data_IF_842976558220
#
_entry.id   IF_842976558220
#
_cell.length_a   1.000
_cell.length_b   1.000
_cell.length_c   1.000
_cell.angle_alpha   90.00
_cell.angle_beta   90.00
_cell.angle_gamma   90.00
#
_symmetry.space_group_name_H-M   'P 1'
#
loop_
_entity.id
_entity.type
_entity.pdbx_description
1 polymer ?
#
# COMPACT_ATOMS: atom_id res chain seq x y z
N UNK A 1 -4.31 6.30 8.02
CA UNK A 1 -4.59 7.58 8.45
C UNK A 1 -4.86 8.08 7.60
N UNK A 2 -6.14 8.76 6.97
CA UNK A 2 -6.68 9.57 6.14
C UNK A 2 -6.06 10.89 5.44
N UNK A 3 -5.28 11.10 4.30
CA UNK A 3 -5.02 12.33 4.28
C UNK A 3 -2.65 12.17 4.54
N UNK A 4 -2.65 11.39 4.60
CA UNK A 4 -1.40 11.15 4.88
C UNK A 4 -0.46 10.79 3.65
N UNK A 5 0.49 11.08 2.92
CA UNK A 5 0.90 10.85 1.98
C UNK A 5 1.64 10.04 1.60
N UNK A 6 1.21 8.74 0.80
CA UNK A 6 1.70 7.27 0.41
C UNK A 6 2.99 7.84 -0.61
N UNK A 7 3.92 6.38 -0.49
CA UNK A 7 4.62 6.46 -1.57
C UNK A 7 4.15 6.28 -3.17
N UNK A 8 4.27 6.91 -4.00
CA UNK A 8 4.35 6.46 -5.58
C UNK A 8 5.25 6.42 -6.17
N UNK A 9 5.14 5.76 -7.15
CA UNK A 9 6.17 5.26 -8.27
C UNK A 9 5.78 5.41 -9.50
N UNK A 10 6.90 6.41 -10.11
CA UNK A 10 6.71 7.08 -11.56
C UNK A 10 7.30 6.28 -12.24
N UNK A 11 6.18 5.61 -13.33
CA UNK A 11 7.03 4.84 -14.47
C UNK A 11 7.46 5.90 -15.44
N UNK A 12 8.18 5.35 -16.34
CA UNK A 12 8.78 6.12 -17.60
C UNK A 12 8.00 7.07 -18.41
N UNK A 13 6.62 5.98 -18.73
CA UNK A 13 5.52 6.12 -19.43
C UNK A 13 4.77 7.66 -18.61
N UNK A 14 4.90 7.99 -17.44
CA UNK A 14 4.62 9.25 -16.21
C UNK A 14 3.64 8.92 -15.44
N UNK A 15 3.05 7.39 -15.69
CA UNK A 15 1.88 7.14 -14.73
C UNK A 15 2.58 7.22 -13.46
N UNK A 16 1.86 7.45 -12.07
CA UNK A 16 2.21 7.40 -10.94
C UNK A 16 1.18 6.28 -10.23
N UNK A 17 1.83 5.46 -9.68
CA UNK A 17 0.86 4.57 -9.03
C UNK A 17 1.33 4.26 -7.34
N UNK A 18 0.38 4.25 -6.31
CA UNK A 18 1.17 3.30 -5.26
C UNK A 18 2.41 2.78 -5.39
N UNK A 19 3.03 2.52 -4.46
CA UNK A 19 4.10 1.77 -4.25
C UNK A 19 3.71 1.00 -3.09
N UNK A 20 3.18 -0.49 -3.93
CA UNK A 20 2.36 -1.73 -2.71
C UNK A 20 3.16 -2.29 -1.74
N UNK A 21 3.07 -2.44 -0.57
CA UNK A 21 4.03 -3.39 0.13
C UNK A 21 4.03 -4.55 -0.09
N UNK A 22 4.71 -5.93 -0.19
CA UNK A 22 4.81 -6.90 -0.53
C UNK A 22 3.95 -8.11 0.48
N UNK A 23 3.87 -7.62 1.31
CA UNK A 23 3.30 -8.72 2.14
C UNK A 23 1.94 -8.72 2.79
N UNK A 24 1.16 -7.80 2.29
CA UNK A 24 -0.60 -8.12 1.63
C UNK A 24 -0.83 -7.29 0.71
N UNK A 25 -1.35 -7.90 -0.18
CA UNK A 25 -2.06 -7.15 -1.27
C UNK A 25 -3.29 -7.69 -1.57
N UNK A 26 -4.82 -7.33 -1.85
CA UNK A 26 -5.97 -8.17 -1.95
C UNK A 26 -6.69 -6.67 -3.49
N UNK A 27 -6.62 -7.63 -4.00
CA UNK A 27 -8.18 -6.25 -4.97
C UNK A 27 -9.08 -7.01 -5.07
N UNK A 28 -10.24 -6.08 -4.57
CA UNK A 28 -11.56 -6.71 -4.83
C UNK A 28 -12.22 -5.60 -5.96
N UNK A 29 -12.71 -6.49 -6.92
CA UNK A 29 -14.08 -5.60 -7.69
C UNK A 29 -14.72 -5.49 -7.01
N UNK A 30 -15.61 -4.53 -7.45
CA UNK A 30 -17.44 -4.68 -6.98
C UNK A 30 -18.59 -5.51 -7.41
N UNK A 31 -19.13 -5.99 -6.89
CA UNK A 31 -20.56 -6.73 -7.34
C UNK A 31 -21.31 -5.76 -8.42
N UNK A 32 -21.21 -5.58 -9.57
CA UNK A 32 -22.10 -4.52 -10.94
C UNK A 32 -23.21 -5.20 -10.83
N UNK A 33 -24.47 -4.58 -10.80
CA UNK A 33 -25.53 -4.58 -11.30
C UNK A 33 -26.15 -3.99 -12.33
N UNK A 34 -27.68 -4.93 -12.89
CA UNK A 34 -28.04 -4.42 -14.40
C UNK A 34 -27.56 -2.47 -14.47
N UNK A 35 -28.30 -1.70 -13.54
CA UNK A 35 -27.84 -0.28 -13.47
C UNK A 35 -26.36 0.14 -14.33
N UNK A 36 -25.27 -0.28 -13.44
CA UNK A 36 -24.07 -0.51 -13.75
C UNK A 36 -23.82 -0.70 -15.15
N UNK A 37 -24.00 -1.55 -15.60
CA UNK A 37 -23.93 -2.06 -16.88
C UNK A 37 -24.51 -1.38 -17.99
N UNK A 38 -26.03 -0.65 -17.74
CA UNK A 38 -26.57 0.05 -18.42
C UNK A 38 -25.99 1.54 -18.58
N UNK A 39 -25.31 2.03 -17.49
CA UNK A 39 -24.10 3.19 -17.54
C UNK A 39 -23.38 3.13 -18.75
N UNK A 40 -22.89 1.98 -19.01
CA UNK A 40 -21.31 1.87 -19.84
C UNK A 40 -21.24 1.15 -21.42
N UNK A 41 -22.78 0.52 -21.35
CA UNK A 41 -23.19 -0.47 -22.39
C UNK A 41 -24.85 0.16 -22.79
N UNK A 42 -24.90 0.30 -24.29
CA UNK A 42 -26.05 0.81 -24.70
C UNK A 42 -27.00 -0.35 -25.12
N UNK A 43 -27.45 -1.00 -23.35
CA UNK A 43 -27.95 -2.28 -24.44
C UNK A 43 -29.54 -2.09 -22.94
N UNK A 44 -30.41 -3.69 -22.92
CA UNK A 44 -31.75 -3.53 -22.40
C UNK A 44 -31.39 -3.92 -20.92
N UNK A 45 -31.87 -3.51 -20.07
CA UNK A 45 -32.50 -4.24 -18.28
C UNK A 45 -31.99 -5.83 -18.47
N UNK A 46 -32.75 -6.34 -19.22
CA UNK A 46 -32.73 -7.94 -18.93
C UNK A 46 -31.28 -8.32 -19.61
N UNK A 47 -30.93 -7.55 -20.32
CA UNK A 47 -29.33 -8.03 -21.52
C UNK A 47 -28.21 -7.11 -20.44
N UNK A 48 -28.33 -6.52 -19.78
CA UNK A 48 -27.56 -5.72 -18.69
C UNK A 48 -27.67 -6.90 -17.30
N UNK A 49 -28.48 -7.15 -17.12
CA UNK A 49 -28.58 -8.13 -15.41
C UNK A 49 -28.00 -9.51 -16.00
N UNK A 50 -28.18 -9.86 -17.41
CA UNK A 50 -27.39 -10.86 -17.64
C UNK A 50 -26.05 -10.72 -17.80
N UNK A 51 -25.62 -9.75 -18.35
CA UNK A 51 -24.01 -9.57 -18.84
C UNK A 51 -22.83 -8.99 -16.72
N UNK A 52 -24.17 -8.74 -15.88
CA UNK A 52 -23.44 -8.36 -14.35
C UNK A 52 -23.15 -9.73 -13.93
N UNK A 53 -24.25 -10.24 -14.60
CA UNK A 53 -24.19 -11.38 -12.85
C UNK A 53 -22.86 -12.70 -13.59
N UNK A 54 -22.66 -12.78 -15.04
CA UNK A 54 -21.71 -13.24 -15.69
C UNK A 54 -20.29 -12.91 -15.45
N UNK A 55 -20.21 -11.65 -14.96
CA UNK A 55 -18.97 -10.66 -14.70
C UNK A 55 -19.02 -10.96 -13.35
N UNK A 56 -19.72 -10.85 -12.30
CA UNK A 56 -20.00 -11.19 -11.24
C UNK A 56 -18.94 -12.76 -10.79
N UNK A 57 -19.83 -13.36 -11.29
CA UNK A 57 -19.72 -14.75 -11.42
C UNK A 57 -17.84 -15.16 -12.19
N UNK A 58 -17.78 -14.49 -13.30
CA UNK A 58 -16.43 -14.71 -13.27
C UNK A 58 -15.16 -14.26 -12.29
N UNK A 59 -15.93 -12.80 -12.05
CA UNK A 59 -14.57 -12.56 -11.06
C UNK A 59 -14.53 -12.98 -9.74
N UNK A 60 -15.74 -13.69 -8.99
CA UNK A 60 -15.65 -14.66 -7.89
C UNK A 60 -14.91 -15.80 -8.26
N UNK A 61 -14.77 -15.98 -9.70
CA UNK A 61 -13.86 -17.70 -10.17
C UNK A 61 -12.45 -17.27 -10.06
N UNK A 62 -12.17 -16.30 -10.01
CA UNK A 62 -10.82 -15.72 -9.82
C UNK A 62 -10.30 -15.17 -10.78
N UNK A 63 -11.28 -15.00 -11.81
CA UNK A 63 -10.56 -14.16 -13.15
C UNK A 63 -10.37 -12.92 -13.02
N UNK A 64 -9.11 -12.40 -14.03
CA UNK A 64 -9.32 -10.72 -14.02
C UNK A 64 -9.92 -10.38 -15.16
N UNK A 65 -10.09 -9.04 -15.15
CA UNK A 65 -11.15 -8.20 -15.88
C UNK A 65 -10.94 -8.34 -17.39
N UNK A 66 -9.73 -8.41 -17.49
CA UNK A 66 -9.55 -8.60 -19.33
C UNK A 66 -9.81 -10.38 -19.48
N UNK A 67 -9.85 -10.91 -18.88
CA UNK A 67 -10.21 -12.49 -19.20
C UNK A 67 -11.58 -12.41 -18.82
N UNK A 68 -12.52 -11.96 -18.92
CA UNK A 68 -14.15 -11.75 -19.22
C UNK A 68 -14.55 -12.14 -20.16
N UNK A 69 -15.37 -12.98 -20.37
CA UNK A 69 -15.86 -14.09 -21.19
C UNK A 69 -17.61 -13.26 -21.50
N UNK A 70 -16.96 -11.97 -21.86
CA UNK A 70 -19.23 -11.40 -22.39
C UNK A 70 -18.84 -10.64 -23.50
N UNK A 71 -19.88 -10.28 -24.17
CA UNK A 71 -20.13 -9.81 -25.61
C UNK A 71 -18.74 -8.46 -25.92
N UNK A 72 -17.93 -8.34 -26.72
CA UNK A 72 -16.83 -8.13 -27.08
C UNK A 72 -17.49 -6.27 -27.13
N UNK A 73 -18.67 -6.54 -27.97
CA UNK A 73 -19.34 -5.12 -27.95
C UNK A 73 -19.67 -4.14 -26.70
N UNK A 74 -18.87 -4.54 -25.88
CA UNK A 74 -19.20 -4.10 -24.06
C UNK A 74 -17.74 -4.56 -22.89
N UNK A 75 -17.12 -5.02 -23.88
CA UNK A 75 -16.05 -5.67 -22.64
C UNK A 75 -15.27 -4.68 -22.18
N UNK A 76 -14.85 -3.42 -23.07
CA UNK A 76 -13.82 -2.68 -23.03
C UNK A 76 -14.26 -1.83 -22.10
N UNK A 77 -15.74 -1.60 -21.78
CA UNK A 77 -16.62 -0.39 -21.18
C UNK A 77 -16.69 -1.07 -19.93
N UNK A 78 -17.27 -2.43 -19.82
CA UNK A 78 -17.09 -3.08 -18.44
C UNK A 78 -15.73 -3.27 -17.67
N UNK A 79 -14.96 -3.66 -18.31
CA UNK A 79 -13.42 -3.79 -17.91
C UNK A 79 -13.03 -2.11 -17.32
N UNK A 80 -13.60 -1.01 -18.16
CA UNK A 80 -13.21 0.09 -17.30
C UNK A 80 -13.58 0.61 -16.08
N UNK A 81 -15.06 -0.09 -16.16
CA UNK A 81 -16.30 0.28 -15.00
C UNK A 81 -15.26 -0.85 -13.91
N UNK A 82 -15.08 -1.78 -13.82
CA UNK A 82 -14.52 -2.86 -12.87
C UNK A 82 -13.51 -2.09 -12.27
N UNK A 83 -12.02 -1.58 -12.97
CA UNK A 83 -10.86 -1.15 -12.80
C UNK A 83 -10.95 0.14 -11.95
N UNK A 84 -12.21 1.38 -12.71
CA UNK A 84 -12.42 2.37 -11.91
C UNK A 84 -12.63 2.46 -10.79
N UNK A 85 -13.76 1.17 -10.07
CA UNK A 85 -14.41 0.99 -9.16
C UNK A 85 -13.68 -0.10 -8.27
N UNK A 86 -12.79 -0.84 -8.65
CA UNK A 86 -11.72 -1.92 -7.76
C UNK A 86 -11.11 -0.84 -6.49
N UNK A 87 -10.86 -1.77 -5.69
CA UNK A 87 -10.60 -1.55 -4.08
C UNK A 87 -9.55 -2.12 -4.19
N UNK A 88 -7.96 -1.73 -3.61
CA UNK A 88 -7.19 -2.18 -3.02
C UNK A 88 -7.46 -2.36 -1.68
N UNK A 89 -7.03 -3.38 -1.29
CA UNK A 89 -6.70 -3.60 0.45
C UNK A 89 -5.10 -4.00 0.62
N UNK A 90 -4.99 -3.43 1.54
CA UNK A 90 -3.05 -4.00 1.92
C UNK A 90 -2.48 -2.52 2.26
N UNK A 91 -1.30 -2.92 2.34
CA UNK A 91 -0.33 -2.23 2.96
C UNK A 91 0.57 -1.24 1.94
N UNK A 92 0.66 -0.17 2.10
CA UNK A 92 1.25 1.24 0.86
C UNK A 92 1.72 1.70 2.06
N UNK A 93 3.06 2.14 1.49
CA UNK A 93 4.17 3.02 2.24
C UNK A 93 4.18 3.80 2.03
N UNK A 94 4.07 4.80 3.49
CA UNK A 94 3.82 6.60 3.51
C UNK A 94 5.22 6.84 2.89
N UNK A 95 5.13 7.77 1.98
CA UNK A 95 6.14 8.67 1.90
C UNK A 95 6.85 9.38 3.11
N UNK A 96 7.90 8.51 3.10
CA UNK A 96 9.13 9.14 4.12
C UNK A 96 9.57 10.35 3.80
N UNK A 97 9.74 10.51 2.88
CA UNK A 97 10.23 11.88 2.52
C UNK A 97 9.42 13.08 2.52
N UNK A 98 8.01 12.97 3.08
CA UNK A 98 7.38 13.90 3.47
C UNK A 98 7.25 14.68 4.63
N UNK A 99 7.21 16.11 5.38
CA UNK A 99 7.46 16.44 5.89
C UNK A 99 6.18 16.28 7.49
N UNK A 100 5.03 15.85 6.72
CA UNK A 100 3.91 15.30 6.81
C UNK A 100 3.22 14.44 7.47
N UNK A 101 4.30 12.96 6.93
CA UNK A 101 4.65 11.81 7.88
C UNK A 101 5.63 12.13 8.96
N UNK A 102 6.45 13.16 8.74
CA UNK A 102 7.15 12.98 10.29
C UNK A 102 6.47 13.75 11.42
N UNK A 103 5.39 14.47 11.19
CA UNK A 103 5.01 15.48 11.67
C UNK A 103 3.76 13.74 12.73
N UNK A 104 3.27 13.54 11.81
CA UNK A 104 2.40 11.97 12.48
C UNK A 104 3.17 11.26 13.00
N UNK A 105 4.69 11.13 13.13
CA UNK A 105 5.74 10.10 13.70
C UNK A 105 6.01 11.15 15.24
N UNK A 106 6.26 11.94 15.14
CA UNK A 106 6.62 12.67 16.14
C UNK A 106 5.10 13.11 16.78
N UNK A 107 3.88 13.29 16.55
CA UNK A 107 2.34 13.13 17.86
C UNK A 107 2.41 11.40 17.80
N UNK A 108 2.62 10.98 16.91
CA UNK A 108 2.42 9.20 17.33
C UNK A 108 3.31 9.07 18.59
N UNK A 109 4.64 9.19 18.50
CA UNK A 109 5.61 8.65 19.67
C UNK A 109 5.57 9.63 21.12
N UNK A 110 4.97 10.93 21.06
CA UNK A 110 4.25 12.22 22.16
C UNK A 110 2.97 11.52 22.62
N UNK A 111 1.90 10.69 21.52
CA UNK A 111 1.11 9.85 22.27
C UNK A 111 1.15 8.80 22.77
N UNK A 112 2.26 8.06 22.51
CA UNK A 112 2.48 6.67 23.10
C UNK A 112 3.53 7.18 24.88
N UNK A 113 3.94 8.13 24.37
CA UNK A 113 4.58 8.19 26.20
C UNK A 113 3.91 9.28 27.40
N UNK A 114 3.00 10.16 26.24
CA UNK A 114 1.69 10.26 27.34
C UNK A 114 1.00 9.21 27.76
N UNK A 115 0.87 8.10 26.90
CA UNK A 115 0.34 6.96 28.05
C UNK A 115 0.86 6.06 28.88
N UNK A 116 2.30 6.67 28.72
CA UNK A 116 3.06 6.25 29.42
C UNK A 116 4.34 5.42 29.25
N UNK A 117 3.85 4.55 27.79
CA UNK A 117 5.03 3.81 27.18
C UNK A 117 6.79 4.46 27.41
N UNK A 118 7.30 3.45 27.13
CA UNK A 118 8.96 3.39 27.89
C UNK A 118 9.36 2.84 26.48
N UNK A 119 8.67 1.79 25.83
CA UNK A 119 9.60 1.14 24.65
C UNK A 119 8.82 1.23 23.80
N UNK A 120 9.02 1.35 22.26
CA UNK A 120 8.07 1.71 21.11
C UNK A 120 9.16 0.49 20.47
N UNK A 121 8.16 -0.42 19.80
CA UNK A 121 8.58 -1.63 18.87
C UNK A 121 8.57 -0.67 17.12
N UNK A 122 9.69 -0.70 16.76
CA UNK A 122 9.14 0.00 14.98
C UNK A 122 9.15 -1.89 14.18
N UNK A 123 7.87 -1.61 13.81
CA UNK A 123 7.92 -3.15 12.86
C UNK A 123 8.40 -3.13 11.93
N UNK A 124 8.38 -3.68 11.16
CA UNK A 124 9.06 -3.96 9.53
C UNK A 124 10.07 -2.88 8.88
N UNK A 125 10.64 -2.05 10.06
CA UNK A 125 11.81 -1.14 10.02
C UNK A 125 12.20 -0.64 8.33
N UNK A 126 13.08 -2.12 8.68
CA UNK A 126 14.05 -2.04 7.16
C UNK A 126 13.49 -2.12 6.06
N UNK A 127 12.23 -1.81 6.01
CA UNK A 127 11.31 -1.91 4.46
C UNK A 127 10.83 -0.41 4.10
N UNK A 128 11.35 0.52 4.94
CA UNK A 128 10.50 1.79 5.16
C UNK A 128 11.29 2.69 4.10
N UNK A 129 13.01 2.84 4.00
CA UNK A 129 13.84 3.24 2.59
C UNK A 129 13.48 2.50 1.71
N UNK A 130 12.93 3.32 0.71
CA UNK A 130 13.15 2.53 -0.76
C UNK A 130 13.72 3.72 -2.06
N UNK A 131 14.49 3.06 -2.67
CA UNK A 131 15.20 3.99 -4.28
C UNK A 131 15.24 3.06 -4.69
N UNK A 132 15.17 3.87 -6.28
CA UNK A 132 14.95 3.25 -7.70
C UNK A 132 16.25 2.31 -7.82
N UNK A 133 15.90 1.35 -7.79
CA UNK A 133 17.12 0.30 -8.23
C UNK A 133 17.55 -0.66 -7.24
N UNK A 134 17.12 -0.34 -6.12
CA UNK A 134 17.85 -0.88 -4.79
C UNK A 134 16.42 -2.21 -4.47
N UNK A 135 17.37 -2.97 -3.59
CA UNK A 135 16.66 -4.04 -2.78
C UNK A 135 15.31 -3.34 -1.83
N UNK A 136 14.19 -4.21 -1.71
CA UNK A 136 13.32 -3.46 -1.00
C UNK A 136 13.26 -3.56 0.36
N UNK A 137 14.91 -4.12 1.22
CA UNK A 137 14.80 -4.03 2.35
C UNK A 137 16.40 -4.09 2.57
N UNK A 138 16.19 -3.38 4.23
CA UNK A 138 17.53 -2.76 4.39
C UNK A 138 18.89 -2.22 3.30
N UNK A 139 17.49 -1.29 2.90
CA UNK A 139 18.96 -0.25 2.07
C UNK A 139 19.82 0.60 3.07
N UNK A 140 20.91 0.45 2.50
CA UNK A 140 22.06 1.13 3.87
C UNK A 140 22.68 2.64 2.29
N UNK A 141 22.91 3.82 2.91
CA UNK A 141 22.68 4.34 4.63
C UNK A 141 21.10 4.45 4.90
N UNK A 142 20.39 4.63 3.95
CA UNK A 142 18.85 4.95 4.37
C UNK A 142 18.35 4.70 5.64
N UNK A 143 18.31 3.38 5.84
CA UNK A 143 17.96 2.54 7.02
C UNK A 143 18.57 3.07 8.08
N UNK A 144 19.66 3.33 8.60
CA UNK A 144 20.40 3.69 9.35
C UNK A 144 20.33 5.62 9.17
N UNK A 145 20.00 6.05 8.78
CA UNK A 145 19.75 7.89 8.99
C UNK A 145 18.28 7.51 9.13
N UNK A 146 17.35 6.57 8.51
CA UNK A 146 16.17 7.04 9.12
C UNK A 146 15.84 6.43 10.18
N UNK A 147 16.79 5.79 11.09
CA UNK A 147 16.41 5.32 12.57
C UNK A 147 17.04 5.82 13.66
N UNK A 148 18.01 6.71 12.97
CA UNK A 148 18.72 7.74 14.00
C UNK A 148 17.63 9.31 13.74
N UNK A 149 17.32 9.16 12.69
CA UNK A 149 16.28 10.39 12.47
C UNK A 149 14.87 10.18 13.70
N UNK A 150 14.80 9.13 13.71
CA UNK A 150 13.45 8.52 14.31
C UNK A 150 13.76 8.46 15.98
N UNK A 151 15.22 8.13 16.42
CA UNK A 151 15.42 7.93 17.62
C UNK A 151 15.22 9.51 18.07
N UNK A 152 16.24 10.49 17.72
CA UNK A 152 16.69 11.73 17.57
C UNK A 152 14.70 12.44 17.80
N UNK A 153 13.80 11.67 17.27
CA UNK A 153 12.23 11.88 18.01
C UNK A 153 11.67 11.45 19.12
N UNK A 154 12.49 10.13 19.45
CA UNK A 154 12.35 9.63 20.60
C UNK A 154 12.81 9.80 21.86
N UNK A 155 13.71 10.22 21.65
CA UNK A 155 14.61 10.78 22.72
C UNK A 155 14.00 12.06 22.95
N UNK A 156 13.17 12.60 22.69
CA UNK A 156 12.69 14.27 22.76
C UNK A 156 11.15 13.82 23.93
N UNK A 157 10.90 12.20 23.94
CA UNK A 157 10.00 12.02 25.18
C UNK A 157 10.54 10.84 25.90
N UNK A 158 11.63 10.81 25.60
CA UNK A 158 12.64 9.79 26.92
C UNK A 158 11.68 8.15 26.18
N UNK A 159 11.72 7.73 25.23
CA UNK A 159 11.31 6.49 24.87
C UNK A 159 12.62 6.01 24.18
N UNK A 160 12.87 4.51 24.77
CA UNK A 160 13.55 3.87 23.95
C UNK A 160 12.88 3.17 22.77
N UNK A 161 13.54 2.95 21.51
CA UNK A 161 13.15 2.67 20.49
C UNK A 161 13.59 0.73 20.49
N UNK A 162 12.54 0.16 19.93
CA UNK A 162 13.03 -1.55 19.29
C UNK A 162 12.72 -1.93 18.03
N UNK A 163 13.56 -1.27 17.25
CA UNK A 163 13.69 -1.58 15.67
C UNK A 163 13.42 -3.15 15.23
N UNK A 164 12.32 -3.80 14.38
CA UNK A 164 12.34 -4.51 13.79
C UNK A 164 13.42 -4.76 12.40
N UNK A 165 14.55 -5.29 12.73
CA UNK A 165 15.31 -5.44 11.49
C UNK A 165 15.64 -6.89 11.12
N UNK A 166 15.14 -7.71 10.68
CA UNK A 166 15.64 -9.10 10.09
C UNK A 166 17.16 -8.96 9.72
N UNK A 167 18.35 -9.43 10.42
CA UNK A 167 19.31 -9.79 9.86
C UNK A 167 19.62 -11.19 9.74
N UNK A 168 20.37 -11.99 8.46
CA UNK A 168 21.12 -12.32 9.22
C UNK A 168 22.36 -12.72 9.71
N UNK A 169 22.72 -14.03 10.60
CA UNK A 169 23.85 -14.34 11.22
C UNK A 169 25.53 -13.64 10.64
N UNK A 170 25.47 -14.14 8.94
CA UNK A 170 26.34 -13.72 8.41
C UNK A 170 26.65 -11.78 8.04
N UNK A 171 25.72 -11.30 8.22
CA UNK A 171 25.39 -10.12 8.16
C UNK A 171 25.89 -9.35 8.85
N UNK A 172 26.35 -9.23 9.86
CA UNK A 172 26.84 -8.95 11.15
C UNK A 172 26.04 -7.32 11.42
N UNK A 173 24.83 -7.24 11.03
CA UNK A 173 23.89 -5.80 11.10
C UNK A 173 23.83 -5.55 12.77
N UNK A 174 24.06 -6.89 13.10
CA UNK A 174 23.40 -6.42 15.10
C UNK A 174 24.71 -4.92 15.46
N UNK A 175 25.84 -5.11 15.17
CA UNK A 175 26.33 -4.39 15.67
C UNK A 175 26.16 -2.92 15.74
N UNK A 176 25.61 -2.26 13.90
CA UNK A 176 24.89 -1.26 13.96
C UNK A 176 23.43 -0.80 14.47
N UNK A 177 22.83 -1.91 14.96
CA UNK A 177 21.46 -2.26 15.94
C UNK A 177 22.18 -1.54 17.15
N UNK A 178 22.84 -1.82 17.51
CA UNK A 178 23.35 -1.62 19.38
C UNK A 178 24.10 -0.61 19.79
N UNK A 179 24.54 0.21 18.46
CA UNK A 179 24.92 1.73 18.80
C UNK A 179 23.64 3.00 18.83
#
# INVERSE_FOLDING_TARGET
>A
KPGLPILMVRFPDGKNVPYWNTFYQEIKYPVLDAQDIMQVANVQYYKADLIAKKVNEEIAAGKKPAELTIDDSCKDSVVELLESKRKYLGQMDLNIKSPLVWEFYENTLKTLAGYGAKIVRLDAFAYAPKEPGEKNFLNEPGTWELLEKVRKLADKYNLTLLPEIHASYGEKNYEQIAK
#
